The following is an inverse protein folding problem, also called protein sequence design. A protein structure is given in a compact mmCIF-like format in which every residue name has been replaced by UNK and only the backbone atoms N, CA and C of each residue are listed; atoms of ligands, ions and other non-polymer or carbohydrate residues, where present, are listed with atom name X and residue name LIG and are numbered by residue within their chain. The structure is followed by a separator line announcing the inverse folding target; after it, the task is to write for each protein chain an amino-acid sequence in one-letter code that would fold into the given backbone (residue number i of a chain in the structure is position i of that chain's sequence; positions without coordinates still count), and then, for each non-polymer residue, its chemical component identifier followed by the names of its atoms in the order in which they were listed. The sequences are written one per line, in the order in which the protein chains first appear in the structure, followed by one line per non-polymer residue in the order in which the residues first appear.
data_IF_446373559708
#
_entry.id   IF_446373559708
#
_cell.length_a   1.000
_cell.length_b   1.000
_cell.length_c   1.000
_cell.angle_alpha   90.00
_cell.angle_beta   90.00
_cell.angle_gamma   90.00
#
_symmetry.space_group_name_H-M   'P 1'
#
loop_
_entity.id
_entity.type
_entity.pdbx_description
1 polymer ?
#
# COMPACT_ATOMS: atom_id res chain seq x y z
N UNK A 1 3.75 9.59 -26.42
CA UNK A 1 2.37 9.39 -25.83
C UNK A 1 2.20 8.19 -25.93
N UNK A 2 1.19 7.68 -24.80
CA UNK A 2 0.78 6.21 -24.32
C UNK A 2 1.74 5.05 -23.75
N UNK A 3 1.76 5.32 -22.82
CA UNK A 3 1.89 4.09 -22.10
C UNK A 3 0.80 3.97 -21.27
N UNK A 4 0.03 2.57 -20.95
CA UNK A 4 -1.42 1.89 -21.00
C UNK A 4 -1.75 2.28 -19.16
N UNK A 5 -2.99 2.70 -19.17
CA UNK A 5 -3.89 2.79 -18.62
C UNK A 5 -4.51 1.17 -18.47
N UNK A 6 -4.63 0.62 -17.16
CA UNK A 6 -5.11 -1.06 -16.69
C UNK A 6 -5.26 -0.74 -15.51
N UNK A 7 -6.59 0.11 -15.03
CA UNK A 7 -7.68 -0.40 -14.13
C UNK A 7 -6.77 0.32 -12.11
N UNK A 8 -6.45 1.53 -12.48
CA UNK A 8 -5.79 1.81 -10.87
C UNK A 8 -7.40 2.75 -10.85
N UNK A 9 -7.96 2.13 -9.68
CA UNK A 9 -8.77 3.44 -8.86
C UNK A 9 -8.19 4.10 -8.48
N UNK A 10 -8.17 5.39 -8.69
CA UNK A 10 -7.73 6.41 -8.00
C UNK A 10 -7.93 6.69 -6.64
N UNK A 11 -6.85 5.73 -5.79
CA UNK A 11 -6.80 6.05 -4.57
C UNK A 11 -6.56 7.09 -4.03
N UNK A 12 -7.53 7.51 -3.13
CA UNK A 12 -7.74 8.93 -2.43
C UNK A 12 -9.33 9.29 -3.24
N UNK A 13 -9.90 8.97 -4.11
CA UNK A 13 -11.17 9.17 -4.68
C UNK A 13 -12.49 9.05 -3.79
N UNK A 14 -11.92 8.26 -2.60
CA UNK A 14 -13.47 8.09 -1.60
C UNK A 14 -14.17 8.91 -0.99
N UNK A 15 -12.80 9.86 -0.65
CA UNK A 15 -13.21 10.71 0.68
C UNK A 15 -11.59 11.90 0.75
N UNK A 16 -12.07 13.26 1.06
CA UNK A 16 -10.76 14.28 0.86
C UNK A 16 -9.79 13.26 2.01
N UNK A 17 -10.19 12.71 2.87
CA UNK A 17 -9.23 12.53 4.34
C UNK A 17 -8.07 11.67 3.83
N UNK A 18 -8.75 10.69 2.72
CA UNK A 18 -7.39 9.41 2.08
C UNK A 18 -6.67 9.97 1.17
N UNK A 19 -7.29 11.40 0.47
CA UNK A 19 -6.55 11.50 -0.51
C UNK A 19 -5.09 13.13 0.35
N UNK A 20 -5.80 13.44 0.57
CA UNK A 20 -4.35 14.42 1.64
C UNK A 20 -3.86 13.81 2.45
N UNK A 21 -3.90 12.73 2.67
CA UNK A 21 -3.02 11.53 3.43
C UNK A 21 -1.99 10.65 2.90
N UNK A 22 -2.40 10.70 1.23
CA UNK A 22 -1.98 10.41 0.52
C UNK A 22 -0.89 11.60 -0.28
N UNK A 23 -0.59 12.56 0.03
CA UNK A 23 -0.83 13.85 -0.83
C UNK A 23 0.59 14.59 -0.01
N UNK A 24 1.14 13.59 0.89
CA UNK A 24 2.24 14.59 1.79
C UNK A 24 3.38 14.58 1.26
N UNK A 25 3.85 15.77 1.18
CA UNK A 25 5.38 16.24 0.57
C UNK A 25 6.22 16.11 1.66
N UNK A 26 6.30 16.53 2.97
CA UNK A 26 7.05 16.95 3.84
C UNK A 26 7.88 15.49 4.47
N UNK A 27 6.71 14.61 4.52
CA UNK A 27 8.12 13.21 5.17
C UNK A 27 7.07 12.01 4.39
N UNK A 28 7.83 10.82 3.90
CA UNK A 28 7.00 9.62 3.38
C UNK A 28 5.94 9.54 4.00
N UNK A 29 4.85 9.53 3.01
CA UNK A 29 3.45 9.78 3.63
C UNK A 29 3.59 7.74 4.17
N UNK A 30 2.66 7.69 4.88
CA UNK A 30 1.86 6.58 5.94
C UNK A 30 1.00 5.84 4.56
N UNK A 31 0.49 6.32 4.02
CA UNK A 31 -0.16 5.68 2.98
C UNK A 31 0.11 5.67 1.78
N UNK A 32 0.96 4.97 0.86
CA UNK A 32 1.99 5.03 -0.27
C UNK A 32 1.07 3.98 -1.14
N UNK A 33 1.28 4.16 -2.64
CA UNK A 33 1.01 3.41 -3.62
C UNK A 33 2.35 2.70 -3.93
N UNK A 34 2.58 1.19 -3.67
CA UNK A 34 3.31 0.67 -4.29
C UNK A 34 3.80 0.22 -5.55
N UNK A 35 4.90 0.05 -5.79
CA UNK A 35 4.97 0.50 -7.45
C UNK A 35 4.43 -1.09 -8.28
N UNK A 36 3.72 -2.22 -7.26
CA UNK A 36 3.10 -3.23 -7.86
C UNK A 36 1.50 -2.79 -7.67
N UNK A 37 1.10 -1.57 -7.75
CA UNK A 37 -0.02 -0.97 -7.91
C UNK A 37 -1.04 -1.08 -6.74
N UNK A 38 -0.58 -1.71 -5.35
CA UNK A 38 -1.49 -2.02 -4.15
C UNK A 38 -1.37 -0.47 -3.36
N UNK A 39 -2.34 -0.23 -2.69
CA UNK A 39 -2.08 0.04 -1.41
C UNK A 39 -1.92 0.09 -0.30
N UNK A 40 -0.55 0.13 0.21
CA UNK A 40 0.18 -0.01 1.59
C UNK A 40 -0.36 1.35 2.70
N UNK A 41 -0.14 0.41 3.99
CA UNK A 41 -0.24 1.35 5.21
C UNK A 41 1.46 1.10 5.97
N UNK A 42 2.32 1.94 6.49
CA UNK A 42 2.57 1.61 7.48
C UNK A 42 2.39 1.11 8.62
N UNK A 43 2.73 0.41 9.12
CA UNK A 43 2.39 -0.04 10.58
C UNK A 43 3.38 0.01 11.63
N UNK A 44 4.41 -0.03 11.28
CA UNK A 44 5.55 -0.08 12.54
C UNK A 44 6.93 0.02 11.20
N UNK A 45 8.13 0.08 12.32
CA UNK A 45 9.71 0.10 11.95
C UNK A 45 9.94 -1.30 12.20
N UNK A 46 11.06 -1.24 11.67
CA UNK A 46 11.84 -2.63 12.03
C UNK A 46 13.42 -2.04 11.93
N UNK A 47 14.12 -2.24 12.94
CA UNK A 47 15.19 -2.62 12.90
C UNK A 47 16.17 -3.25 11.97
N UNK A 48 16.78 -2.75 10.71
CA UNK A 48 17.34 -3.17 9.98
C UNK A 48 18.90 -3.66 10.49
N UNK A 49 19.75 -2.68 11.02
CA UNK A 49 20.76 -2.54 11.50
C UNK A 49 20.97 -1.68 12.78
N UNK A 50 21.66 -2.64 13.75
CA UNK A 50 22.20 -2.05 15.30
C UNK A 50 23.09 -0.71 14.87
N UNK A 51 23.91 -0.51 13.66
CA UNK A 51 25.19 0.21 14.10
C UNK A 51 25.09 1.30 12.92
N UNK A 52 23.87 1.50 12.28
CA UNK A 52 23.77 2.35 11.20
C UNK A 52 22.36 3.11 11.18
N UNK A 53 21.53 3.21 11.83
CA UNK A 53 20.23 4.12 12.41
C UNK A 53 19.09 3.98 11.35
N UNK A 54 19.36 2.94 10.20
CA UNK A 54 18.71 2.59 9.19
C UNK A 54 17.64 1.94 9.79
N UNK A 55 16.52 2.56 10.14
CA UNK A 55 15.17 1.47 10.08
C UNK A 55 14.08 1.49 8.81
N UNK A 56 13.82 -0.08 8.74
CA UNK A 56 13.11 0.41 7.60
C UNK A 56 11.54 -0.25 8.01
N UNK A 57 11.04 0.55 7.53
CA UNK A 57 8.95 0.38 7.25
C UNK A 57 8.34 -0.48 7.11
N UNK A 58 7.19 -1.24 8.06
CA UNK A 58 6.72 -2.38 7.54
C UNK A 58 5.20 -1.75 7.29
N UNK A 59 5.15 -2.17 5.99
CA UNK A 59 3.96 -1.95 5.16
C UNK A 59 3.22 -2.47 5.00
N UNK A 60 1.64 -3.16 5.14
CA UNK A 60 0.78 -3.61 5.13
C UNK A 60 -0.55 -3.22 4.21
N UNK A 61 -0.90 -4.26 3.20
CA UNK A 61 -2.12 -4.00 2.14
C UNK A 61 -3.19 -3.30 3.02
N UNK A 62 -3.84 -2.19 2.21
CA UNK A 62 -5.09 -1.65 2.40
C UNK A 62 -6.31 -1.87 2.29
N UNK A 63 -7.38 -2.72 2.52
CA UNK A 63 -8.56 -2.90 1.50
C UNK A 63 -9.41 -2.05 1.95
N UNK A 64 -9.14 -1.45 3.05
CA UNK A 64 -10.78 -0.35 3.08
C UNK A 64 -9.80 0.64 3.61
N UNK A 65 -10.61 1.86 3.31
CA UNK A 65 -10.64 3.48 3.74
C UNK A 65 -10.42 3.59 4.87
N UNK A 66 -9.28 3.65 5.95
CA UNK A 66 -9.45 4.11 7.29
C UNK A 66 -10.74 5.38 7.56
N UNK A 67 -10.64 6.18 6.50
CA UNK A 67 -11.82 7.57 7.09
C UNK A 67 -13.14 7.04 6.72
N UNK A 68 -13.41 6.32 5.61
CA UNK A 68 -14.69 6.10 5.42
C UNK A 68 -15.44 4.71 5.11
N UNK A 69 -14.23 4.14 5.65
CA UNK A 69 -14.71 2.81 4.98
C UNK A 69 -15.11 1.92 3.67
N UNK A 70 -14.97 2.74 2.81
CA UNK A 70 -14.94 2.72 1.32
C UNK A 70 -14.00 1.22 1.11
N UNK A 71 -14.45 0.29 0.53
CA UNK A 71 -13.21 -0.84 0.21
C UNK A 71 -12.41 -0.33 -1.13
N UNK A 72 -11.36 -0.25 -0.92
CA UNK A 72 -10.46 0.24 -1.82
C UNK A 72 -9.69 -0.70 -2.56
N UNK A 73 -9.88 -1.85 -2.01
CA UNK A 73 -8.75 -3.19 -3.38
C UNK A 73 -9.35 -4.54 -2.38
N UNK A 74 -9.57 -5.40 -3.30
CA UNK A 74 -9.65 -6.40 -2.91
C UNK A 74 -8.60 -7.77 -2.40
N UNK A 75 -8.45 -8.55 -1.89
CA UNK A 75 -7.77 -9.58 -1.37
C UNK A 75 -6.98 -10.32 -3.04
N UNK A 76 -8.04 -11.05 -3.34
CA UNK A 76 -7.72 -11.20 -5.07
C UNK A 76 -6.81 -10.13 -5.85
N UNK A 77 -7.17 -9.12 -5.63
CA UNK A 77 -6.57 -8.17 -6.44
C UNK A 77 -4.82 -7.80 -6.10
N UNK A 78 -5.26 -8.01 -4.57
CA UNK A 78 -3.52 -7.65 -3.73
C UNK A 78 -2.76 -8.82 -4.38
N UNK A 79 -3.08 -10.21 -4.24
CA UNK A 79 -2.59 -11.42 -4.25
C UNK A 79 -2.13 -11.59 -5.63
N UNK A 80 -3.18 -10.97 -6.83
CA UNK A 80 -2.85 -11.40 -7.94
C UNK A 80 -1.64 -10.06 -8.52
N UNK A 81 -1.45 -8.98 -7.86
CA UNK A 81 -0.66 -8.11 -8.16
C UNK A 81 0.71 -8.08 -7.33
N UNK A 82 0.71 -8.59 -6.07
CA UNK A 82 2.21 -9.12 -5.24
C UNK A 82 2.71 -10.19 -5.75
N UNK A 83 2.19 -11.35 -6.71
CA UNK A 83 2.30 -12.81 -7.39
C UNK A 83 2.98 -13.79 -5.36
N UNK A 84 2.00 -13.50 -4.62
CA UNK A 84 1.48 -14.38 -3.29
C UNK A 84 0.71 -15.51 -3.79
N UNK A 85 1.57 -16.35 -4.58
CA UNK A 85 0.70 -17.73 -4.13
C UNK A 85 0.66 -18.44 -2.82
N UNK A 86 0.19 -18.70 -2.34
CA UNK A 86 -0.19 -18.90 -1.82
C UNK A 86 0.52 -20.54 -1.17
N UNK A 87 1.92 -20.36 0.12
CA UNK A 87 2.57 -21.17 0.49
C UNK A 87 1.89 -22.07 1.55
N UNK A 88 0.65 -22.43 0.62
CA UNK A 88 -0.41 -23.60 1.56
C UNK A 88 -0.27 -24.80 0.58
N UNK A 89 1.27 -25.12 0.82
CA UNK A 89 1.29 -26.74 0.21
C UNK A 89 2.23 -27.13 1.37
N UNK A 90 1.32 -27.77 2.39
CA UNK A 90 1.67 -28.47 3.50
C UNK A 90 2.11 -30.03 2.73
N UNK A 91 3.51 -30.21 2.87
CA UNK A 91 4.45 -31.41 2.44
C UNK A 91 5.46 -31.65 4.27
#
# INVERSE_FOLDING_TARGET
MAVGTSGVHEFGTCCVDLQDAMSGEEFEPLLTVGEDGVLYMSVGLIDLDEEDDDAGMVDHPMFFCPFCGTKLQTVEDVRAKTGDVDEDDED
#
